data_IF_316502928623
#
_entry.id   IF_316502928623
#
_cell.length_a   1.000
_cell.length_b   1.000
_cell.length_c   1.000
_cell.angle_alpha   90.00
_cell.angle_beta   90.00
_cell.angle_gamma   90.00
#
_symmetry.space_group_name_H-M   'P 1'
#
loop_
_entity.id
_entity.type
_entity.pdbx_description
1 polymer ?
#
# COMPACT_ATOMS: atom_id res chain seq x y z
N UNK A 1 -35.89 -13.42 88.51
CA UNK A 1 -36.35 -11.88 87.35
C UNK A 1 -35.62 -11.90 86.67
N UNK A 2 -35.67 -12.01 85.56
CA UNK A 2 -35.38 -12.31 84.18
C UNK A 2 -34.12 -10.93 84.20
N UNK A 3 -33.03 -10.93 83.77
CA UNK A 3 -31.79 -10.46 83.88
C UNK A 3 -30.60 -11.12 82.39
N UNK A 4 -31.45 -11.45 81.11
CA UNK A 4 -30.07 -11.64 80.36
C UNK A 4 -30.99 -11.20 78.74
N UNK A 5 -31.62 -9.52 78.99
CA UNK A 5 -32.11 -9.14 77.15
C UNK A 5 -31.24 -8.17 76.74
N UNK A 6 -30.13 -7.55 77.66
CA UNK A 6 -29.37 -6.78 77.47
C UNK A 6 -28.24 -6.42 76.25
N UNK A 7 -27.69 -7.99 76.71
CA UNK A 7 -26.89 -8.36 75.39
C UNK A 7 -26.86 -7.72 73.92
N UNK A 8 -27.99 -8.97 73.73
CA UNK A 8 -27.62 -8.79 72.08
C UNK A 8 -28.60 -7.25 71.57
N UNK A 9 -29.74 -6.29 72.18
CA UNK A 9 -29.85 -5.64 71.71
C UNK A 9 -28.62 -4.57 71.90
N UNK A 10 -27.37 -4.54 72.39
CA UNK A 10 -26.26 -3.55 72.53
C UNK A 10 -25.68 -4.21 71.04
N UNK A 11 -25.32 -5.14 71.26
CA UNK A 11 -24.47 -6.09 70.07
C UNK A 11 -25.03 -5.58 68.60
N UNK A 12 -26.44 -6.24 68.38
CA UNK A 12 -27.28 -5.58 67.65
C UNK A 12 -27.52 -4.34 66.79
N UNK A 13 -27.19 -3.03 67.42
CA UNK A 13 -26.59 -1.44 67.45
C UNK A 13 -25.11 -1.30 66.70
N UNK A 14 -24.41 -2.26 67.37
CA UNK A 14 -23.04 -1.74 67.14
C UNK A 14 -22.77 -2.32 65.83
N UNK A 15 -23.43 -3.94 65.41
CA UNK A 15 -22.81 -4.25 64.25
C UNK A 15 -23.24 -3.51 62.88
N UNK A 16 -24.63 -2.82 63.13
CA UNK A 16 -25.24 -1.78 62.41
C UNK A 16 -24.54 -0.62 62.03
N UNK A 17 -23.80 -0.37 62.92
CA UNK A 17 -23.28 1.15 63.13
C UNK A 17 -21.95 0.61 62.01
N UNK A 18 -20.71 -0.32 62.31
CA UNK A 18 -19.89 -1.19 61.58
C UNK A 18 -19.82 -1.31 60.21
N UNK A 19 -21.38 -1.59 59.80
CA UNK A 19 -21.93 -1.73 58.38
C UNK A 19 -22.20 -0.54 57.50
N UNK A 20 -22.44 1.00 58.48
CA UNK A 20 -23.00 1.98 58.05
C UNK A 20 -21.59 2.66 57.74
N UNK A 21 -20.87 2.37 58.45
CA UNK A 21 -19.33 2.80 58.21
C UNK A 21 -18.57 2.08 57.34
N UNK A 22 -18.27 0.58 57.17
CA UNK A 22 -17.89 -0.04 55.79
C UNK A 22 -18.80 0.70 54.34
N UNK A 23 -19.80 0.75 54.48
CA UNK A 23 -20.40 1.35 53.10
C UNK A 23 -20.02 2.99 52.52
N UNK A 24 -20.05 3.82 54.37
CA UNK A 24 -19.47 5.12 53.79
C UNK A 24 -18.17 4.69 52.93
N UNK A 25 -17.64 4.60 53.63
CA UNK A 25 -15.91 4.26 53.09
C UNK A 25 -15.84 3.53 51.42
N UNK A 26 -16.91 2.62 51.30
CA UNK A 26 -16.94 1.83 50.15
C UNK A 26 -17.03 3.43 48.99
N UNK A 27 -18.62 3.66 49.08
CA UNK A 27 -19.10 5.24 48.59
C UNK A 27 -17.53 5.88 48.33
N UNK A 28 -17.44 6.21 49.18
CA UNK A 28 -16.09 7.15 49.33
C UNK A 28 -14.69 6.86 48.31
N UNK A 29 -14.70 5.35 47.94
CA UNK A 29 -13.97 5.09 47.02
C UNK A 29 -13.00 4.53 48.39
N UNK A 30 -12.90 4.72 49.66
CA UNK A 30 -12.07 3.53 50.58
C UNK A 30 -11.79 1.95 50.81
N UNK A 31 -12.25 1.57 49.65
CA UNK A 31 -12.29 0.21 49.34
C UNK A 31 -11.30 -0.84 50.54
N UNK A 32 -10.11 -0.63 50.56
CA UNK A 32 -9.09 -1.02 51.28
C UNK A 32 -9.96 -0.99 52.87
N UNK A 33 -9.79 0.32 53.34
CA UNK A 33 -10.75 0.39 54.63
C UNK A 33 -12.29 -0.16 54.97
N UNK A 34 -12.67 -0.59 54.02
CA UNK A 34 -14.72 -0.57 53.95
C UNK A 34 -14.15 -2.42 54.04
N UNK A 35 -13.12 -3.24 53.07
CA UNK A 35 -12.62 -4.64 53.19
C UNK A 35 -12.44 -5.22 54.84
N UNK A 36 -11.77 -3.80 55.97
CA UNK A 36 -11.09 -3.73 56.85
C UNK A 36 -12.15 -4.17 57.84
N UNK A 37 -13.11 -2.89 57.79
CA UNK A 37 -14.37 -3.10 58.28
C UNK A 37 -15.32 -4.00 57.90
N UNK A 38 -15.62 -4.67 57.10
CA UNK A 38 -16.14 -6.02 56.81
C UNK A 38 -15.37 -7.13 57.82
N UNK A 39 -14.60 -7.15 57.28
CA UNK A 39 -13.31 -7.98 58.56
C UNK A 39 -13.35 -8.23 59.56
N UNK A 40 -13.72 -7.00 60.23
CA UNK A 40 -13.89 -6.70 61.61
C UNK A 40 -15.41 -7.63 61.51
N UNK A 41 -16.39 -7.36 61.06
CA UNK A 41 -17.62 -7.91 61.42
C UNK A 41 -17.26 -9.45 61.06
N UNK A 42 -17.04 -9.79 60.22
CA UNK A 42 -16.80 -11.74 60.36
C UNK A 42 -16.40 -11.93 61.51
N UNK A 43 -15.42 -11.76 61.95
CA UNK A 43 -14.53 -11.83 63.06
C UNK A 43 -15.26 -11.71 64.52
N UNK A 44 -16.24 -10.67 64.89
CA UNK A 44 -16.62 -10.31 65.65
C UNK A 44 -18.19 -11.01 65.79
N UNK A 45 -18.98 -10.91 64.71
CA UNK A 45 -19.98 -11.11 64.33
C UNK A 45 -20.49 -12.30 63.65
N UNK A 46 -19.93 -13.65 63.69
CA UNK A 46 -20.13 -14.60 62.85
C UNK A 46 -21.72 -15.26 62.38
N UNK A 47 -22.39 -14.46 62.95
CA UNK A 47 -24.22 -14.71 62.32
C UNK A 47 -24.56 -13.39 61.38
N UNK A 48 -24.07 -12.60 61.01
CA UNK A 48 -23.88 -12.03 59.99
C UNK A 48 -22.84 -11.47 59.30
N UNK A 49 -21.80 -12.25 59.01
CA UNK A 49 -20.85 -12.62 58.10
C UNK A 49 -21.17 -12.93 56.86
N UNK A 50 -22.54 -13.42 56.27
CA UNK A 50 -23.33 -13.40 55.22
C UNK A 50 -23.18 -12.42 54.52
N UNK A 51 -24.20 -11.17 55.21
CA UNK A 51 -24.28 -10.11 54.57
C UNK A 51 -22.18 -9.59 54.36
N UNK A 52 -21.95 -9.60 55.28
CA UNK A 52 -19.87 -8.95 55.40
C UNK A 52 -19.61 -9.62 53.87
N UNK A 53 -19.72 -11.22 53.80
CA UNK A 53 -19.30 -11.90 52.91
C UNK A 53 -19.69 -11.31 51.72
N UNK A 54 -20.94 -11.17 51.53
CA UNK A 54 -21.43 -10.54 50.28
C UNK A 54 -20.93 -9.01 49.97
N UNK A 55 -20.79 -8.32 50.45
CA UNK A 55 -20.68 -7.02 50.09
C UNK A 55 -18.87 -6.91 50.28
N UNK A 56 -17.90 -7.72 50.91
CA UNK A 56 -16.65 -7.71 50.21
C UNK A 56 -15.86 -8.51 48.95
N UNK A 57 -16.98 -9.47 48.76
CA UNK A 57 -16.80 -9.88 47.33
C UNK A 57 -17.20 -8.81 46.51
N UNK A 58 -18.23 -8.07 46.65
CA UNK A 58 -18.69 -6.67 45.79
C UNK A 58 -17.65 -5.44 45.55
N UNK A 59 -16.88 -5.02 46.64
CA UNK A 59 -15.85 -4.34 46.46
C UNK A 59 -14.79 -4.77 46.18
N UNK A 60 -13.97 -5.85 46.25
CA UNK A 60 -13.41 -7.04 45.26
C UNK A 60 -13.19 -7.19 44.24
N UNK A 61 -14.49 -7.08 43.45
CA UNK A 61 -14.70 -6.73 42.28
C UNK A 61 -15.16 -5.28 41.48
N UNK A 62 -15.16 -4.66 42.47
CA UNK A 62 -15.64 -3.54 41.60
C UNK A 62 -14.82 -2.71 40.76
N UNK A 63 -15.46 -2.00 39.53
CA UNK A 63 -14.00 -1.56 38.69
C UNK A 63 -13.66 -0.64 39.20
N UNK A 64 -13.52 0.57 40.00
CA UNK A 64 -12.97 1.65 40.53
C UNK A 64 -11.97 1.08 41.96
N UNK A 65 -12.01 -0.10 42.12
CA UNK A 65 -11.24 -0.62 43.03
C UNK A 65 -9.95 -0.50 42.27
N UNK A 66 -8.60 0.09 42.69
CA UNK A 66 -7.53 -0.27 41.97
C UNK A 66 -6.91 -1.12 42.39
N UNK A 67 -7.23 -1.73 43.39
CA UNK A 67 -6.48 -2.97 43.81
C UNK A 67 -7.74 -4.14 43.90
N UNK A 68 -8.43 -3.62 42.87
CA UNK A 68 -9.74 -5.22 42.50
C UNK A 68 -9.10 -6.42 42.39
N UNK A 69 -9.74 -7.45 43.19
CA UNK A 69 -8.94 -8.78 42.71
C UNK A 69 -10.16 -9.66 42.76
N UNK A 70 -10.46 -10.12 41.54
CA UNK A 70 -11.28 -11.00 41.08
C UNK A 70 -11.56 -12.30 41.86
N UNK A 71 -10.03 -12.14 42.34
CA UNK A 71 -9.87 -13.97 43.12
C UNK A 71 -10.41 -14.38 44.17
N UNK A 72 -10.24 -12.79 45.09
CA UNK A 72 -10.88 -12.79 46.23
C UNK A 72 -11.90 -12.72 46.73
N UNK A 73 -12.57 -11.94 45.36
CA UNK A 73 -14.22 -11.63 44.84
C UNK A 73 -14.61 -12.84 44.90
N UNK A 74 -14.50 -13.82 44.38
CA UNK A 74 -15.36 -15.00 44.21
C UNK A 74 -14.86 -15.78 45.45
N UNK A 75 -13.77 -16.18 46.05
CA UNK A 75 -13.46 -16.75 47.37
C UNK A 75 -14.65 -16.53 48.54
N UNK A 76 -15.01 -14.67 48.13
CA UNK A 76 -16.00 -14.32 49.65
C UNK A 76 -17.52 -14.91 49.26
N UNK A 77 -17.83 -14.89 47.63
CA UNK A 77 -19.28 -15.46 47.33
C UNK A 77 -18.95 -17.06 47.54
N UNK A 78 -17.75 -17.87 47.17
CA UNK A 78 -17.92 -18.88 47.30
C UNK A 78 -17.64 -19.78 48.95
N UNK A 79 -17.43 -18.78 49.80
CA UNK A 79 -17.89 -19.34 51.25
C UNK A 79 -18.83 -18.65 51.39
N UNK A 80 -19.66 -17.46 51.36
CA UNK A 80 -21.14 -17.41 51.83
C UNK A 80 -22.04 -18.47 50.87
N UNK A 81 -21.81 -19.10 50.11
CA UNK A 81 -22.53 -20.13 49.74
C UNK A 81 -22.50 -21.36 50.14
N UNK A 82 -21.12 -21.74 50.57
CA UNK A 82 -20.73 -22.91 51.26
C UNK A 82 -21.22 -22.37 52.97
N UNK A 83 -20.66 -21.85 53.64
CA UNK A 83 -20.67 -21.96 55.29
C UNK A 83 -22.15 -21.34 55.37
N UNK A 84 -22.96 -20.44 54.55
CA UNK A 84 -24.55 -20.25 54.37
C UNK A 84 -25.27 -20.46 53.67
N UNK A 85 -25.84 -21.74 53.31
CA UNK A 85 -26.60 -22.25 52.63
C UNK A 85 -27.89 -21.86 52.31
N UNK A 86 -28.68 -20.94 53.58
CA UNK A 86 -29.89 -20.31 53.49
C UNK A 86 -29.77 -18.85 53.93
N UNK A 87 -28.99 -18.08 53.46
CA UNK A 87 -28.39 -16.88 53.11
C UNK A 87 -29.57 -16.49 52.28
N UNK A 88 -30.24 -15.25 52.49
CA UNK A 88 -30.72 -14.16 51.39
C UNK A 88 -29.76 -14.00 50.49
N UNK A 89 -28.24 -13.59 50.69
CA UNK A 89 -27.44 -13.31 49.63
C UNK A 89 -27.07 -14.77 48.75
N UNK A 90 -27.43 -15.94 48.95
CA UNK A 90 -26.88 -17.31 48.24
C UNK A 90 -26.91 -16.85 46.54
N UNK A 91 -28.29 -16.75 45.86
CA UNK A 91 -28.87 -16.88 44.33
C UNK A 91 -28.19 -15.52 43.85
N UNK A 92 -27.62 -14.04 44.58
CA UNK A 92 -26.70 -13.46 44.07
C UNK A 92 -25.53 -13.59 44.36
N UNK A 93 -24.61 -14.41 45.35
CA UNK A 93 -23.43 -14.67 45.01
C UNK A 93 -23.22 -15.68 44.05
N UNK A 94 -23.92 -17.14 43.22
CA UNK A 94 -24.03 -17.50 42.47
C UNK A 94 -24.27 -16.77 40.89
N UNK A 95 -24.81 -16.07 41.11
CA UNK A 95 -25.11 -14.84 39.98
C UNK A 95 -24.04 -14.33 39.45
N UNK A 96 -23.19 -13.73 40.76
CA UNK A 96 -22.26 -12.73 40.75
C UNK A 96 -20.71 -13.34 40.36
N UNK A 97 -20.40 -15.19 40.92
CA UNK A 97 -19.57 -15.70 40.53
C UNK A 97 -19.70 -16.04 39.00
N UNK A 98 -20.75 -16.28 38.19
CA UNK A 98 -20.79 -16.20 37.02
C UNK A 98 -20.78 -15.17 36.49
N UNK A 99 -21.10 -13.82 36.47
CA UNK A 99 -20.31 -12.70 36.01
C UNK A 99 -18.94 -12.10 36.25
N UNK A 100 -18.38 -12.54 37.58
CA UNK A 100 -16.89 -12.35 37.68
C UNK A 100 -16.19 -12.82 36.86
N UNK A 101 -16.42 -14.26 36.22
CA UNK A 101 -15.71 -15.14 35.94
C UNK A 101 -15.35 -15.00 34.32
N UNK A 102 -16.35 -13.90 33.85
CA UNK A 102 -16.90 -13.55 32.21
C UNK A 102 -16.12 -12.48 32.38
N UNK A 103 -15.99 -11.36 33.11
CA UNK A 103 -15.53 -10.18 33.19
C UNK A 103 -13.59 -10.59 33.21
N UNK A 104 -13.50 -11.36 34.06
CA UNK A 104 -12.32 -11.81 34.53
C UNK A 104 -11.49 -12.38 32.96
N UNK A 105 -12.00 -13.22 32.54
CA UNK A 105 -11.81 -13.67 31.08
C UNK A 105 -11.62 -12.67 29.85
N UNK A 106 -12.40 -11.72 30.09
CA UNK A 106 -12.48 -10.32 29.05
C UNK A 106 -11.61 -9.67 29.34
N UNK A 107 -10.89 -9.42 30.41
CA UNK A 107 -10.36 -8.49 30.79
C UNK A 107 -8.73 -9.19 30.41
N UNK A 108 -8.76 -10.13 30.78
CA UNK A 108 -7.26 -10.95 30.39
C UNK A 108 -7.29 -11.12 29.20
N UNK A 109 -8.33 -10.99 28.06
CA UNK A 109 -7.98 -11.65 26.71
C UNK A 109 -8.04 -9.82 26.50
N UNK A 110 -8.24 -8.92 26.41
CA UNK A 110 -8.16 -7.40 26.16
C UNK A 110 -6.89 -7.04 26.66
N UNK A 111 -6.13 -7.62 27.98
CA UNK A 111 -4.93 -7.10 28.61
C UNK A 111 -3.99 -8.01 27.08
N UNK A 112 -4.53 -9.32 26.90
CA UNK A 112 -3.42 -10.32 26.25
C UNK A 112 -3.45 -9.36 24.26
N UNK A 113 -4.33 -8.95 23.86
CA UNK A 113 -4.72 -8.08 22.59
C UNK A 113 -3.86 -6.75 22.81
N UNK A 114 -4.02 -6.31 23.92
CA UNK A 114 -3.45 -4.86 24.02
C UNK A 114 -2.08 -4.95 23.66
N UNK A 115 -0.91 -5.80 24.39
CA UNK A 115 -0.25 -6.47 24.36
C UNK A 115 0.56 -6.51 22.76
N UNK A 116 -0.54 -7.55 21.61
CA UNK A 116 -0.02 -7.67 20.72
C UNK A 116 -0.30 -6.42 19.68
N UNK A 117 -1.84 -5.32 19.85
CA UNK A 117 -1.55 -4.46 19.08
C UNK A 117 -0.26 -3.13 19.28
N UNK A 118 0.34 -3.34 20.51
CA UNK A 118 1.78 -2.44 20.62
C UNK A 118 2.57 -3.48 20.28
N UNK A 119 2.72 -4.47 19.85
CA UNK A 119 4.00 -5.46 19.32
C UNK A 119 3.89 -4.82 17.62
N UNK A 120 2.64 -4.81 17.36
CA UNK A 120 2.33 -4.87 15.82
C UNK A 120 2.54 -3.24 15.46
N UNK A 121 2.66 -2.03 15.99
CA UNK A 121 2.58 -1.18 16.15
C UNK A 121 4.10 -0.38 15.59
N UNK A 122 4.89 -1.47 16.74
CA UNK A 122 6.23 -0.66 16.55
C UNK A 122 7.03 -1.90 15.87
N UNK A 123 6.49 -2.99 14.91
CA UNK A 123 6.69 -3.71 13.83
C UNK A 123 6.07 -2.48 12.50
N UNK A 124 4.75 -2.30 12.33
CA UNK A 124 4.60 -1.04 11.09
C UNK A 124 5.51 0.05 11.34
N UNK A 125 6.19 0.94 12.46
CA UNK A 125 7.10 1.81 12.59
C UNK A 125 8.31 1.50 11.66
N UNK A 126 8.75 0.57 12.26
CA UNK A 126 9.98 -0.03 11.93
C UNK A 126 10.35 0.01 10.21
N UNK A 127 9.09 -0.84 9.84
CA UNK A 127 8.99 -0.74 7.99
C UNK A 127 8.41 0.50 7.29
N UNK A 128 7.74 1.64 8.26
CA UNK A 128 7.35 2.59 7.63
C UNK A 128 9.26 3.66 7.35
N UNK A 129 9.90 3.67 8.76
CA UNK A 129 11.18 3.87 8.46
C UNK A 129 12.02 3.42 7.59
N UNK A 130 11.71 1.87 7.39
CA UNK A 130 12.63 1.43 6.09
C UNK A 130 12.37 1.91 4.52
N UNK A 131 10.82 2.41 4.67
CA UNK A 131 10.23 2.32 3.48
C UNK A 131 10.84 3.83 2.85
N UNK A 132 10.69 4.80 4.02
CA UNK A 132 11.34 6.34 3.85
C UNK A 132 12.41 5.94 3.43
N UNK A 133 13.72 5.40 4.13
CA UNK A 133 15.07 5.25 3.39
C UNK A 133 15.00 4.75 2.30
N UNK A 134 14.19 3.78 1.90
CA UNK A 134 14.48 2.88 0.46
C UNK A 134 13.74 4.16 -0.36
N UNK A 135 13.03 5.16 -0.28
CA UNK A 135 12.19 6.14 -1.14
C UNK A 135 13.33 6.97 -1.44
N UNK A 136 13.76 7.48 -0.36
CA UNK A 136 15.35 8.57 -0.87
C UNK A 136 16.18 8.03 -1.48
N UNK A 137 16.49 6.92 -1.52
CA UNK A 137 17.48 5.97 -2.25
C UNK A 137 17.04 5.89 -3.38
N UNK A 138 15.90 5.56 -3.74
CA UNK A 138 15.39 5.98 -5.11
C UNK A 138 15.40 7.07 -5.78
N UNK A 139 14.95 8.19 -5.46
CA UNK A 139 15.22 9.26 -5.50
C UNK A 139 16.80 9.67 -5.87
N UNK A 140 17.51 9.68 -5.34
CA UNK A 140 19.26 9.64 -5.28
C UNK A 140 19.83 8.74 -6.54
N UNK A 141 19.20 7.74 -7.06
CA UNK A 141 19.28 7.16 -8.15
C UNK A 141 19.37 7.77 -9.13
N UNK A 142 17.82 7.99 -9.29
CA UNK A 142 16.85 9.14 -10.37
C UNK A 142 17.54 9.82 -11.00
N UNK A 143 17.97 11.04 -9.63
CA UNK A 143 18.67 12.01 -10.46
C UNK A 143 20.57 11.28 -10.72
N UNK A 144 20.91 9.84 -10.28
CA UNK A 144 22.04 9.64 -10.82
C UNK A 144 21.83 9.48 -11.86
N UNK A 145 20.75 8.78 -12.93
CA UNK A 145 20.35 7.99 -13.98
C UNK A 145 20.42 9.18 -15.23
N UNK A 146 19.62 10.33 -14.43
CA UNK A 146 19.34 11.90 -15.33
C UNK A 146 20.77 12.25 -15.80
N UNK A 147 21.73 12.36 -14.48
CA UNK A 147 23.11 12.70 -15.00
C UNK A 147 23.68 12.40 -15.87
N UNK A 148 23.64 11.02 -15.90
CA UNK A 148 24.51 10.38 -16.96
C UNK A 148 23.65 10.10 -18.51
N UNK A 149 22.48 10.26 -18.35
CA UNK A 149 21.86 10.20 -19.72
C UNK A 149 21.99 11.49 -20.08
N UNK A 150 22.07 12.65 -19.08
CA UNK A 150 22.54 13.88 -20.02
C UNK A 150 24.01 14.24 -20.41
N UNK A 151 25.23 13.52 -19.64
CA UNK A 151 26.30 13.55 -20.25
C UNK A 151 26.57 12.27 -21.55
N UNK A 152 25.67 11.65 -21.55
CA UNK A 152 25.38 10.43 -22.69
C UNK A 152 25.62 11.21 -23.76
N UNK A 153 24.33 12.28 -23.95
CA UNK A 153 23.60 13.10 -24.54
C UNK A 153 24.42 14.11 -25.06
N UNK A 154 25.62 15.05 -24.71
CA UNK A 154 26.63 15.62 -24.55
C UNK A 154 27.88 15.12 -25.14
N UNK A 155 27.49 14.20 -25.02
CA UNK A 155 29.04 13.00 -25.64
C UNK A 155 28.41 13.03 -26.89
N UNK A 156 27.73 12.44 -27.13
CA UNK A 156 26.59 12.12 -28.62
C UNK A 156 27.14 13.38 -29.44
N UNK A 157 26.10 14.35 -28.82
CA UNK A 157 26.44 15.56 -29.36
C UNK A 157 27.75 16.05 -30.10
N UNK A 158 29.00 16.13 -29.24
CA UNK A 158 29.99 16.59 -29.34
C UNK A 158 31.10 15.35 -30.56
N UNK A 159 30.34 14.54 -30.41
CA UNK A 159 31.04 13.26 -31.47
C UNK A 159 30.57 13.61 -32.66
N UNK A 160 29.50 13.94 -33.01
CA UNK A 160 28.76 14.58 -34.29
C UNK A 160 27.23 13.51 -34.40
N UNK A 161 26.90 14.04 -35.38
CA UNK A 161 25.64 13.93 -35.53
C UNK A 161 24.96 12.50 -35.91
N UNK A 162 24.06 12.24 -36.23
CA UNK A 162 23.96 10.78 -36.20
C UNK A 162 23.90 10.91 -37.59
N UNK A 163 24.96 9.48 -38.31
CA UNK A 163 25.00 9.42 -39.33
C UNK A 163 23.96 8.46 -39.98
N UNK A 164 23.90 7.37 -39.37
CA UNK A 164 22.72 6.50 -39.58
C UNK A 164 21.43 6.08 -38.42
N UNK A 165 20.29 5.58 -39.25
CA UNK A 165 19.62 5.07 -37.87
C UNK A 165 18.92 3.31 -39.16
N UNK A 166 19.23 2.43 -38.30
CA UNK A 166 19.03 1.32 -38.24
C UNK A 166 17.62 1.09 -37.80
N UNK A 167 17.12 0.31 -38.26
CA UNK A 167 15.16 -0.15 -38.01
C UNK A 167 15.18 -1.24 -38.15
N UNK A 168 15.01 -2.09 -37.18
CA UNK A 168 15.15 -3.65 -37.26
C UNK A 168 13.54 -3.86 -36.96
N UNK A 169 12.74 -4.28 -38.38
CA UNK A 169 11.29 -4.63 -37.94
C UNK A 169 10.82 -5.65 -37.45
N UNK A 170 11.60 -7.11 -37.38
CA UNK A 170 11.36 -8.25 -36.57
C UNK A 170 11.53 -7.89 -34.76
N UNK A 171 12.45 -7.10 -34.16
CA UNK A 171 12.13 -6.75 -33.21
C UNK A 171 11.82 -5.60 -32.47
N UNK A 172 11.22 -4.59 -33.66
CA UNK A 172 10.11 -3.13 -33.09
C UNK A 172 11.39 -2.40 -32.97
N UNK A 173 12.59 -2.26 -33.57
CA UNK A 173 13.49 -1.24 -32.87
C UNK A 173 14.06 -0.49 -33.59
N UNK A 174 14.18 0.77 -33.29
CA UNK A 174 15.45 2.00 -34.48
C UNK A 174 16.07 2.13 -33.25
N UNK A 175 17.55 2.40 -33.86
CA UNK A 175 18.95 2.43 -33.29
C UNK A 175 19.32 3.89 -33.97
N UNK A 176 19.35 4.86 -33.61
CA UNK A 176 20.30 6.23 -33.77
C UNK A 176 21.88 5.70 -33.46
N UNK A 177 22.58 6.24 -34.47
CA UNK A 177 24.09 5.39 -34.88
C UNK A 177 24.86 6.45 -35.29
N UNK A 178 25.98 6.85 -34.54
CA UNK A 178 27.16 7.56 -35.22
C UNK A 178 28.43 7.03 -34.76
N UNK A 179 29.50 7.48 -36.44
CA UNK A 179 30.48 6.37 -36.39
C UNK A 179 30.49 4.91 -36.21
N UNK A 180 29.48 4.17 -36.17
CA UNK A 180 29.32 2.63 -35.54
C UNK A 180 28.88 2.24 -34.39
N UNK A 181 28.92 3.42 -33.44
CA UNK A 181 28.48 3.46 -32.15
C UNK A 181 26.97 3.73 -31.93
N UNK A 182 25.73 2.90 -31.07
CA UNK A 182 24.82 3.22 -31.09
C UNK A 182 24.71 3.97 -30.00
N UNK A 183 24.19 5.00 -30.32
CA UNK A 183 23.69 5.87 -29.11
C UNK A 183 22.56 6.46 -28.37
N UNK A 184 21.16 5.84 -28.78
CA UNK A 184 20.17 5.64 -28.04
C UNK A 184 19.28 4.41 -29.64
N UNK A 185 18.05 3.93 -28.55
CA UNK A 185 17.55 2.94 -29.20
C UNK A 185 16.19 3.32 -28.73
N UNK A 186 15.63 2.95 -29.80
CA UNK A 186 13.52 3.19 -29.20
C UNK A 186 13.03 1.61 -29.66
N UNK A 187 11.54 1.81 -28.90
CA UNK A 187 10.87 0.68 -29.22
C UNK A 187 9.98 1.60 -30.36
N UNK A 188 9.31 0.73 -31.81
CA UNK A 188 8.75 1.12 -32.71
C UNK A 188 7.32 0.68 -32.96
N UNK A 189 6.44 1.36 -33.45
CA UNK A 189 5.06 0.87 -34.19
C UNK A 189 5.53 0.81 -35.50
N UNK A 190 5.08 0.04 -36.44
CA UNK A 190 4.94 -0.28 -37.62
C UNK A 190 3.85 -0.20 -38.78
N UNK A 191 4.25 -0.43 -39.90
CA UNK A 191 2.93 -1.04 -40.63
C UNK A 191 2.23 -2.08 -40.39
N UNK A 192 0.83 -1.93 -40.10
CA UNK A 192 -0.33 -3.06 -39.64
C UNK A 192 -0.09 -4.35 -40.52
N UNK A 193 0.42 -4.40 -41.50
CA UNK A 193 1.35 -5.21 -42.42
C UNK A 193 3.05 -5.53 -42.17
N UNK A 194 3.35 -5.82 -40.92
CA UNK A 194 5.05 -5.89 -41.19
C UNK A 194 5.96 -6.44 -41.92
N UNK A 195 5.49 -7.70 -42.12
CA UNK A 195 6.18 -8.98 -42.88
C UNK A 195 6.61 -8.67 -43.84
N UNK A 196 7.92 -8.25 -44.43
CA UNK A 196 8.55 -8.07 -45.72
C UNK A 196 8.57 -6.84 -46.48
N UNK A 197 9.21 -6.72 -47.38
CA UNK A 197 8.90 -5.04 -48.05
C UNK A 197 7.83 -4.36 -48.47
N UNK A 198 7.52 -3.42 -48.56
CA UNK A 198 6.44 -2.89 -49.19
C UNK A 198 6.37 -2.60 -50.92
N UNK A 199 5.33 -3.38 -51.37
CA UNK A 199 5.09 -4.07 -52.97
C UNK A 199 4.00 -2.76 -53.35
N UNK A 200 3.15 -2.08 -53.21
CA UNK A 200 2.13 -1.48 -53.26
C UNK A 200 1.57 -0.21 -52.16
N UNK A 201 0.93 0.81 -53.19
CA UNK A 201 0.54 1.28 -52.18
C UNK A 201 -1.48 0.76 -51.49
N UNK A 202 -1.09 1.33 -50.20
CA UNK A 202 -2.62 0.61 -49.17
C UNK A 202 -2.28 -0.86 -48.79
N UNK A 203 -0.60 -1.71 -48.64
CA UNK A 203 -0.53 -2.50 -48.65
C UNK A 203 -0.10 -2.50 -46.74
N UNK A 204 -0.18 -1.25 -46.43
CA UNK A 204 0.61 -1.52 -44.86
C UNK A 204 1.69 -2.17 -44.25
N UNK A 205 2.65 -2.25 -45.00
CA UNK A 205 4.00 -2.33 -45.01
C UNK A 205 4.86 -1.11 -44.74
N UNK A 206 5.70 -1.36 -44.37
CA UNK A 206 6.70 -0.63 -43.70
C UNK A 206 7.70 -1.26 -45.02
N UNK A 207 8.89 -0.20 -45.73
CA UNK A 207 9.18 -0.51 -46.76
C UNK A 207 11.02 -1.38 -46.08
N UNK A 208 11.64 -1.90 -46.81
CA UNK A 208 12.74 -2.47 -46.17
C UNK A 208 13.86 -2.16 -47.67
N UNK A 209 15.11 -1.38 -47.17
CA UNK A 209 16.05 -0.90 -47.94
C UNK A 209 16.70 0.02 -47.41
N UNK A 210 17.61 0.99 -48.16
CA UNK A 210 18.29 1.88 -47.63
C UNK A 210 17.66 3.39 -48.35
N UNK A 211 17.43 4.24 -47.65
CA UNK A 211 16.57 5.60 -47.74
C UNK A 211 17.52 6.82 -46.90
N UNK A 212 16.97 7.85 -47.50
CA UNK A 212 17.78 8.81 -46.48
C UNK A 212 16.71 9.85 -45.67
N UNK A 213 16.78 10.41 -45.14
CA UNK A 213 15.92 11.57 -44.37
C UNK A 213 15.89 12.88 -45.41
N UNK A 214 15.12 13.24 -46.00
CA UNK A 214 15.07 14.61 -46.94
C UNK A 214 14.15 15.25 -46.44
N UNK A 215 12.85 15.14 -45.96
CA UNK A 215 12.14 16.38 -45.02
C UNK A 215 11.42 16.03 -44.10
N UNK A 216 11.36 17.49 -43.68
CA UNK A 216 10.59 17.80 -42.20
C UNK A 216 9.65 18.13 -41.84
N UNK A 217 8.66 17.77 -41.19
CA UNK A 217 7.33 18.60 -41.02
C UNK A 217 6.91 18.98 -39.14
N UNK A 218 7.35 19.57 -38.69
CA UNK A 218 7.24 20.40 -37.72
C UNK A 218 5.29 20.45 -37.26
N UNK A 219 4.83 21.12 -37.93
CA UNK A 219 3.20 21.38 -38.11
C UNK A 219 2.46 20.34 -38.46
N UNK A 220 3.17 18.49 -38.32
CA UNK A 220 2.35 17.81 -38.76
C UNK A 220 0.61 17.07 -38.14
N UNK A 221 0.20 16.27 -39.12
CA UNK A 221 -1.04 16.12 -37.99
C UNK A 221 -1.02 14.73 -36.94
N UNK A 222 0.27 14.49 -36.69
CA UNK A 222 1.30 14.00 -35.74
C UNK A 222 1.91 15.13 -34.79
N UNK A 223 2.71 14.79 -33.73
CA UNK A 223 3.87 15.80 -33.18
C UNK A 223 4.74 16.37 -34.04
N UNK A 224 5.48 15.23 -34.07
CA UNK A 224 6.48 15.81 -35.73
C UNK A 224 6.48 14.42 -36.39
N UNK A 225 7.01 14.79 -37.98
CA UNK A 225 7.41 13.87 -38.85
C UNK A 225 8.66 14.54 -39.60
N UNK A 226 9.04 13.02 -40.09
CA UNK A 226 10.75 13.16 -40.73
C UNK A 226 10.27 12.34 -41.93
N UNK A 227 10.28 12.98 -42.73
CA UNK A 227 10.37 11.80 -44.27
C UNK A 227 11.68 11.00 -45.08
N UNK A 228 11.29 10.13 -45.56
CA UNK A 228 12.35 9.35 -45.91
C UNK A 228 12.20 9.02 -47.61
N UNK A 229 13.00 8.95 -48.28
CA UNK A 229 13.29 8.84 -49.48
C UNK A 229 13.00 7.30 -50.06
N UNK A 230 11.59 7.04 -49.83
CA UNK A 230 11.16 6.09 -50.13
C UNK A 230 10.05 6.86 -51.19
N UNK A 231 9.45 5.79 -52.57
CA UNK A 231 10.59 4.99 -52.97
C UNK A 231 11.90 5.10 -53.53
N UNK A 232 12.69 4.17 -53.36
CA UNK A 232 14.13 4.06 -53.88
C UNK A 232 13.61 3.21 -55.31
N UNK A 233 15.12 3.47 -56.25
CA UNK A 233 15.11 2.80 -57.82
C UNK A 233 14.77 1.06 -57.37
N UNK A 234 15.12 0.26 -56.27
CA UNK A 234 14.40 -0.83 -56.27
C UNK A 234 13.07 -1.23 -55.83
N UNK A 235 12.68 -0.18 -55.09
CA UNK A 235 10.95 0.09 -54.66
C UNK A 235 10.16 0.01 -56.02
N UNK A 236 10.59 1.31 -56.83
CA UNK A 236 9.82 1.78 -58.28
C UNK A 236 9.82 0.35 -58.85
N UNK A 237 11.22 0.04 -59.27
CA UNK A 237 11.11 -1.09 -60.25
C UNK A 237 10.17 -2.36 -59.54
N UNK A 238 10.30 -2.85 -58.88
CA UNK A 238 9.36 -3.43 -57.96
C UNK A 238 7.84 -3.72 -58.08
N UNK A 239 7.48 -2.34 -57.88
CA UNK A 239 6.16 -1.71 -57.92
C UNK A 239 5.51 -2.19 -59.80
N UNK A 240 6.52 -1.22 -60.29
CA UNK A 240 6.64 -1.69 -61.83
C UNK A 240 6.07 -2.68 -62.69
N UNK A 241 7.19 -3.86 -61.94
CA UNK A 241 7.33 -4.91 -62.49
C UNK A 241 5.51 -6.05 -61.81
N UNK A 242 5.11 -5.40 -61.08
CA UNK A 242 3.85 -6.19 -60.09
C UNK A 242 2.75 -5.03 -61.08
N UNK A 243 2.77 -3.75 -61.96
CA UNK A 243 1.91 -3.44 -62.23
C UNK A 243 1.22 -2.45 -61.32
N UNK A 244 1.64 -1.95 -60.75
CA UNK A 244 1.59 -1.07 -59.57
C UNK A 244 2.13 -0.17 -58.90
N UNK A 245 1.39 1.13 -58.14
CA UNK A 245 2.01 2.27 -57.66
C UNK A 245 2.67 1.89 -56.48
N UNK A 246 4.09 2.16 -56.32
CA UNK A 246 4.64 2.03 -54.84
C UNK A 246 4.05 2.92 -53.58
N UNK A 247 3.63 3.75 -53.97
CA UNK A 247 3.24 4.96 -53.41
C UNK A 247 4.20 5.56 -52.83
N UNK A 248 4.39 6.40 -51.44
CA UNK A 248 5.29 7.25 -51.24
C UNK A 248 4.71 7.87 -49.47
N UNK A 249 5.31 8.92 -49.10
CA UNK A 249 4.87 9.32 -47.94
C UNK A 249 5.30 8.38 -46.57
N UNK A 250 6.29 7.67 -46.48
CA UNK A 250 6.87 7.14 -45.54
C UNK A 250 8.03 7.69 -44.70
N UNK A 251 7.22 8.16 -43.23
CA UNK A 251 7.55 8.97 -42.22
C UNK A 251 8.11 8.11 -41.12
N UNK A 252 8.74 8.44 -40.33
CA UNK A 252 9.51 8.49 -38.62
C UNK A 252 8.54 9.49 -37.99
N UNK A 253 7.34 9.55 -37.25
CA UNK A 253 6.71 10.32 -36.62
C UNK A 253 6.53 9.69 -35.26
N UNK A 254 6.10 11.10 -34.98
CA UNK A 254 5.64 11.07 -32.90
C UNK A 254 4.19 10.37 -33.01
N UNK A 255 3.38 10.83 -32.00
CA UNK A 255 2.21 10.25 -31.47
C UNK A 255 1.43 10.98 -32.34
N UNK A 256 -0.05 10.82 -32.28
CA UNK A 256 -1.48 11.63 -33.63
C UNK A 256 -0.92 12.56 -32.12
N UNK A 257 -1.33 13.61 -32.78
CA UNK A 257 -2.01 15.15 -32.09
C UNK A 257 -3.48 15.14 -31.30
N UNK A 258 -3.24 15.35 -29.94
CA UNK A 258 -4.14 14.95 -29.13
C UNK A 258 -4.06 13.59 -28.19
N UNK A 259 -2.92 12.39 -28.75
CA UNK A 259 -3.11 10.99 -28.42
C UNK A 259 -2.04 10.96 -27.47
N UNK A 260 -0.92 12.22 -27.55
CA UNK A 260 0.29 11.87 -26.71
C UNK A 260 0.34 11.47 -25.09
N UNK A 261 -1.17 11.31 -24.84
CA UNK A 261 -0.61 10.49 -23.16
C UNK A 261 -0.70 8.81 -23.99
N UNK A 262 -0.85 8.14 -24.60
CA UNK A 262 -0.44 7.39 -25.03
C UNK A 262 0.90 6.64 -24.64
N UNK A 263 1.75 7.75 -24.78
CA UNK A 263 3.20 7.25 -24.54
C UNK A 263 3.27 6.00 -25.07
N UNK A 264 4.44 5.59 -24.10
CA UNK A 264 5.05 4.33 -24.78
C UNK A 264 4.36 3.02 -25.14
N UNK A 265 2.56 2.98 -24.67
CA UNK A 265 1.80 1.87 -24.97
C UNK A 265 1.43 1.73 -26.20
N UNK A 266 2.10 3.09 -27.38
CA UNK A 266 1.23 3.03 -28.57
C UNK A 266 2.11 2.40 -29.13
N UNK A 267 3.46 0.95 -28.80
CA UNK A 267 4.31 0.09 -29.39
C UNK A 267 3.13 -1.15 -28.77
N UNK A 268 2.36 -1.20 -28.38
CA UNK A 268 1.30 -2.46 -28.08
C UNK A 268 0.93 -3.08 -28.98
N UNK A 269 1.18 -2.52 -30.21
CA UNK A 269 0.23 -2.76 -31.56
C UNK A 269 1.15 -2.31 -32.43
N UNK A 270 1.12 -2.85 -33.93
CA UNK A 270 1.70 -2.17 -35.21
C UNK A 270 0.38 -1.32 -35.56
N UNK A 271 0.31 0.11 -36.22
CA UNK A 271 -1.18 0.46 -36.44
C UNK A 271 -0.53 1.53 -37.90
N UNK A 272 0.22 1.53 -37.60
CA UNK A 272 0.64 2.71 -38.79
C UNK A 272 -0.06 1.84 -40.37
N UNK A 273 0.13 3.07 -41.45
CA UNK A 273 0.28 2.56 -42.33
C UNK A 273 1.29 2.41 -43.58
N UNK A 274 2.24 2.09 -42.78
CA UNK A 274 3.65 2.09 -43.31
C UNK A 274 5.19 2.92 -43.16
N UNK A 275 4.50 3.87 -42.01
CA UNK A 275 4.79 4.72 -41.87
C UNK A 275 6.10 4.14 -40.02
N UNK A 276 6.73 4.57 -39.42
CA UNK A 276 7.57 4.55 -38.06
C UNK A 276 7.24 5.25 -37.37
N UNK A 277 6.20 4.85 -35.90
CA UNK A 277 6.02 5.31 -34.97
C UNK A 277 6.93 5.70 -33.60
N UNK A 278 6.92 6.38 -33.18
CA UNK A 278 7.59 6.74 -31.68
C UNK A 278 6.99 7.37 -31.20
N UNK A 279 7.45 7.59 -29.57
CA UNK A 279 6.23 8.96 -28.70
C UNK A 279 7.18 10.26 -29.08
N UNK A 280 6.42 10.77 -28.42
CA UNK A 280 6.60 12.46 -28.88
C UNK A 280 7.93 13.26 -28.47
N UNK A 281 8.40 12.36 -27.12
CA UNK A 281 9.63 13.14 -26.58
C UNK A 281 10.83 11.68 -27.76
N UNK A 282 10.89 10.73 -28.23
CA UNK A 282 11.63 10.26 -28.90
C UNK A 282 11.93 11.15 -30.42
N UNK A 283 10.93 11.33 -30.87
CA UNK A 283 10.73 11.94 -32.48
C UNK A 283 11.69 13.49 -31.93
N UNK A 284 11.52 14.10 -30.93
CA UNK A 284 11.82 15.19 -30.60
C UNK A 284 13.06 15.10 -30.81
N UNK A 285 14.04 13.83 -30.43
CA UNK A 285 15.44 13.85 -29.91
C UNK A 285 15.78 12.93 -31.17
N UNK A 286 14.78 12.80 -32.26
CA UNK A 286 15.63 12.08 -33.06
C UNK A 286 15.62 13.18 -34.74
N UNK A 287 14.63 14.22 -33.91
CA UNK A 287 14.81 15.59 -34.65
C UNK A 287 16.09 16.42 -34.50
N UNK A 288 16.27 16.40 -33.65
CA UNK A 288 17.55 17.32 -33.06
C UNK A 288 18.57 16.13 -33.76
N UNK A 289 18.98 15.28 -33.34
CA UNK A 289 20.20 14.01 -33.42
C UNK A 289 20.73 13.95 -34.79
N UNK A 290 19.26 13.44 -35.84
CA UNK A 290 19.45 13.26 -37.35
C UNK A 290 19.12 14.47 -37.96
N UNK A 291 19.88 14.70 -39.10
CA UNK A 291 20.51 15.89 -39.52
C UNK A 291 19.42 15.08 -41.23
N UNK A 292 19.07 16.24 -41.71
CA UNK A 292 19.15 15.85 -43.32
C UNK A 292 20.12 15.29 -44.20
N UNK A 293 19.75 13.76 -44.86
CA UNK A 293 21.03 13.47 -45.54
C UNK A 293 21.34 11.89 -44.62
N UNK A 294 20.94 11.88 -43.60
CA UNK A 294 21.01 11.00 -41.93
C UNK A 294 20.20 9.73 -43.34
N UNK A 295 21.62 8.46 -43.34
CA UNK A 295 21.08 7.21 -43.74
C UNK A 295 20.29 6.41 -42.90
N UNK A 296 19.29 6.12 -44.05
CA UNK A 296 18.02 5.42 -42.62
C UNK A 296 17.73 3.71 -43.45
N UNK A 297 18.83 2.86 -42.58
CA UNK A 297 18.56 1.33 -42.91
C UNK A 297 17.32 0.82 -42.40
N UNK A 298 16.28 -0.14 -43.54
CA UNK A 298 15.28 -0.58 -42.53
C UNK A 298 15.30 -2.38 -43.10
N UNK A 299 15.51 -2.96 -42.50
CA UNK A 299 15.84 -4.69 -42.27
C UNK A 299 14.98 -5.02 -41.76
N UNK A 300 14.71 -6.64 -42.52
CA UNK A 300 13.83 -7.46 -41.60
C UNK A 300 12.99 -8.31 -40.29
#
# INVERSE_FOLDING_TARGET
>A
MLLSGCSHFHDGRQVKSIFAEANDLFHQGSHAASLDKYSEIIEKYPAKADRALFEMGIVHAHPKNQQKDYQKSLECFQKLIKDYPGSEYRQNSEMMIFNIRNVALKDTTIAAQQVQIETLQHKVQGKENEIVTLQKTIEAFEKKIEALEKKLFDYAIRKGSVDRILIEKSTRRLMLISQGEVLKSYKIALGGNPIGPKERQGDNKTPEGTYVIDARNRDSRFHLSLHISYPNERDKKRAKELGVSSGGDIMIHGIKNGFSWVGDAHTGVDWTKGCIAVTDQEIEEIDKLAPNGTIVEIRP
#
